data_IF_778450773645
#
_entry.id   IF_778450773645
#
_cell.length_a   1.000
_cell.length_b   1.000
_cell.length_c   1.000
_cell.angle_alpha   90.00
_cell.angle_beta   90.00
_cell.angle_gamma   90.00
#
_symmetry.space_group_name_H-M   'P 1'
#
loop_
_entity.id
_entity.type
_entity.pdbx_description
1 polymer ?
#
# COMPACT_ATOMS: atom_id res chain seq x y z
N UNK A 1 -31.55 -2.92 -17.01
CA UNK A 1 -31.34 -2.58 -15.43
C UNK A 1 -31.66 -1.18 -15.10
N UNK A 2 -32.30 -0.61 -13.99
CA UNK A 2 -32.19 0.72 -13.98
C UNK A 2 -31.33 0.88 -12.16
N UNK A 3 -30.25 1.71 -12.58
CA UNK A 3 -29.80 1.92 -11.22
C UNK A 3 -30.62 2.75 -10.30
N UNK A 4 -31.25 2.09 -9.52
CA UNK A 4 -31.48 2.95 -8.56
C UNK A 4 -30.22 3.37 -7.46
N UNK A 5 -29.92 4.75 -7.51
CA UNK A 5 -29.51 5.63 -6.80
C UNK A 5 -30.12 6.15 -5.47
N UNK A 6 -29.97 5.52 -3.97
CA UNK A 6 -30.40 6.25 -3.30
C UNK A 6 -29.31 7.20 -2.81
N UNK A 7 -29.88 8.62 -2.79
CA UNK A 7 -29.70 9.76 -2.06
C UNK A 7 -29.04 9.44 -0.63
N UNK A 8 -28.17 8.68 -0.37
CA UNK A 8 -27.83 8.66 1.13
C UNK A 8 -26.44 8.02 1.43
N UNK A 9 -25.51 8.74 1.12
CA UNK A 9 -24.12 8.68 1.59
C UNK A 9 -23.23 8.50 -0.17
N UNK A 10 -22.14 8.69 0.55
CA UNK A 10 -20.49 8.95 -0.91
C UNK A 10 -20.64 7.24 -1.18
N UNK A 11 -20.33 7.24 -2.32
CA UNK A 11 -19.48 5.79 -2.77
C UNK A 11 -18.46 5.51 -2.07
N UNK A 12 -18.11 3.98 -2.28
CA UNK A 12 -17.09 3.31 -1.71
C UNK A 12 -15.99 4.17 -1.99
N UNK A 13 -15.79 3.95 -3.59
CA UNK A 13 -14.88 4.22 -4.57
C UNK A 13 -14.54 5.90 -4.06
N UNK A 14 -15.37 6.09 -3.33
CA UNK A 14 -15.11 8.13 -3.15
C UNK A 14 -14.87 7.79 -1.99
N UNK A 15 -15.14 7.30 -0.46
CA UNK A 15 -14.39 7.03 0.54
C UNK A 15 -12.91 7.01 0.43
N UNK A 16 -13.10 5.65 -0.37
CA UNK A 16 -11.23 5.47 -0.68
C UNK A 16 -10.30 6.31 -1.17
N UNK A 17 -11.09 6.79 -1.99
CA UNK A 17 -10.41 8.66 -2.34
C UNK A 17 -9.88 9.23 -1.51
N UNK A 18 -10.86 9.58 -0.60
CA UNK A 18 -10.96 10.57 0.65
C UNK A 18 -10.14 9.89 1.90
N UNK A 19 -9.91 8.92 2.11
CA UNK A 19 -9.08 8.15 2.85
C UNK A 19 -7.77 8.18 2.66
N UNK A 20 -7.26 7.83 1.10
CA UNK A 20 -6.00 8.69 0.57
C UNK A 20 -5.20 9.45 0.57
N UNK A 21 -6.32 10.39 0.24
CA UNK A 21 -6.24 11.96 0.07
C UNK A 21 -6.14 12.18 1.68
N UNK A 22 -6.58 12.20 2.72
CA UNK A 22 -6.12 12.38 3.88
C UNK A 22 -4.87 11.47 4.77
N UNK A 23 -5.08 10.74 4.78
CA UNK A 23 -4.04 9.44 4.86
C UNK A 23 -2.61 10.05 4.57
N UNK A 24 -2.93 10.75 2.89
CA UNK A 24 -1.70 11.45 2.44
C UNK A 24 -0.92 12.62 2.90
N UNK A 25 -2.16 13.56 3.46
CA UNK A 25 -2.10 15.22 4.33
C UNK A 25 -1.77 14.81 5.38
N UNK A 26 -2.12 13.47 6.16
CA UNK A 26 -1.62 13.75 7.47
C UNK A 26 -0.19 13.06 7.70
N UNK A 27 -0.03 12.26 6.74
CA UNK A 27 1.84 11.77 6.24
C UNK A 27 2.59 13.26 5.74
N UNK A 28 1.50 14.04 4.95
CA UNK A 28 1.75 15.61 5.12
C UNK A 28 2.48 16.50 5.76
N UNK A 29 2.06 16.45 7.09
CA UNK A 29 1.94 17.95 8.15
C UNK A 29 1.86 17.43 9.11
N UNK A 30 2.19 15.99 9.71
CA UNK A 30 2.60 15.51 11.34
C UNK A 30 3.65 15.41 11.28
N UNK A 31 4.80 14.88 10.31
CA UNK A 31 6.02 14.85 10.96
C UNK A 31 6.79 15.19 9.79
N UNK A 32 8.39 15.98 10.45
CA UNK A 32 9.13 16.13 9.38
C UNK A 32 9.72 15.03 8.70
N UNK A 33 9.78 15.54 7.30
CA UNK A 33 10.55 14.67 5.88
C UNK A 33 11.96 14.31 6.14
N UNK A 34 11.90 12.94 7.09
CA UNK A 34 13.48 12.69 6.42
C UNK A 34 13.49 12.49 4.80
N UNK A 35 14.78 12.48 4.24
CA UNK A 35 15.41 12.11 2.90
C UNK A 35 14.93 10.36 3.62
N UNK A 36 14.34 9.66 2.60
CA UNK A 36 14.31 7.97 2.59
C UNK A 36 15.29 7.43 3.10
N UNK A 37 15.35 6.70 4.25
CA UNK A 37 16.23 5.56 4.04
C UNK A 37 16.58 4.41 3.16
N UNK A 38 16.19 4.49 1.92
CA UNK A 38 15.88 4.11 1.05
C UNK A 38 16.73 4.35 -0.29
N UNK A 39 17.11 5.85 -0.15
CA UNK A 39 17.58 6.72 -1.09
C UNK A 39 16.55 7.40 -1.96
N UNK A 40 15.53 6.97 -1.91
CA UNK A 40 14.47 7.49 -2.76
C UNK A 40 13.49 8.28 -2.12
N UNK A 41 12.57 9.34 -2.75
CA UNK A 41 11.49 10.15 -2.39
C UNK A 41 11.53 10.89 -0.79
N UNK A 42 10.39 11.22 0.00
CA UNK A 42 10.41 11.88 1.25
C UNK A 42 9.46 10.37 1.91
N UNK A 43 10.03 10.38 3.18
CA UNK A 43 9.85 9.66 4.69
C UNK A 43 9.04 10.14 5.79
N UNK A 44 8.15 9.48 6.73
CA UNK A 44 7.28 10.16 7.34
C UNK A 44 7.19 9.00 8.57
N UNK A 45 7.01 9.02 9.52
CA UNK A 45 6.58 7.99 10.88
C UNK A 45 5.17 7.46 10.42
N UNK A 46 4.32 7.55 9.82
CA UNK A 46 3.10 6.86 9.49
C UNK A 46 3.83 5.66 7.80
N UNK A 47 4.51 6.35 7.46
CA UNK A 47 5.45 5.25 6.52
C UNK A 47 6.00 4.24 7.28
N UNK A 48 7.30 4.30 8.31
CA UNK A 48 7.39 3.60 9.23
C UNK A 48 6.51 2.37 9.62
N UNK A 49 5.31 3.11 10.17
CA UNK A 49 4.39 2.14 10.79
C UNK A 49 3.66 1.07 9.82
N UNK A 50 3.24 1.95 8.35
CA UNK A 50 2.15 1.35 7.73
C UNK A 50 2.95 0.39 6.36
N UNK A 51 4.01 0.45 5.59
CA UNK A 51 4.57 0.49 4.80
C UNK A 51 4.71 -1.27 4.62
N UNK A 52 4.89 -1.80 3.53
CA UNK A 52 4.95 -3.45 3.23
C UNK A 52 6.55 -3.50 3.28
N UNK A 53 7.16 -4.29 3.59
CA UNK A 53 8.37 -4.75 3.70
C UNK A 53 8.72 -6.37 3.81
N UNK A 54 9.00 -7.14 3.33
CA UNK A 54 9.59 -8.54 3.93
C UNK A 54 9.98 -8.55 4.79
N UNK A 55 11.09 -7.63 5.49
CA UNK A 55 11.43 -7.53 6.57
C UNK A 55 10.42 -7.15 7.39
N UNK A 56 9.79 -6.21 7.36
CA UNK A 56 8.46 -5.40 8.73
C UNK A 56 7.84 -6.40 8.59
N UNK A 57 7.56 -6.90 8.12
CA UNK A 57 6.27 -7.89 7.38
C UNK A 57 6.31 -9.05 8.43
N UNK A 58 7.64 -9.61 8.68
CA UNK A 58 7.61 -11.03 9.18
C UNK A 58 9.17 -11.45 10.18
N UNK A 59 10.00 -10.30 9.89
CA UNK A 59 10.87 -10.44 10.74
C UNK A 59 11.69 -8.89 11.05
N UNK A 60 12.18 -9.05 12.36
CA UNK A 60 12.67 -7.79 12.72
C UNK A 60 14.51 -8.06 13.14
N UNK A 61 15.34 -7.90 12.85
CA UNK A 61 16.32 -7.93 13.02
C UNK A 61 17.22 -6.81 14.24
N UNK A 62 16.48 -7.89 15.76
CA UNK A 62 17.25 -6.89 16.84
C UNK A 62 18.97 -6.69 16.29
N UNK A 63 19.35 -5.38 17.34
CA UNK A 63 20.28 -4.65 17.76
C UNK A 63 21.42 -5.53 18.12
N UNK A 64 21.44 -6.80 18.28
CA UNK A 64 22.09 -7.80 18.73
C UNK A 64 22.14 -9.07 17.91
N UNK A 65 21.72 -8.49 16.56
CA UNK A 65 21.70 -9.46 15.60
C UNK A 65 20.77 -10.62 15.29
N UNK A 66 19.86 -10.87 16.11
CA UNK A 66 18.75 -12.12 16.77
C UNK A 66 17.66 -11.50 15.33
N UNK A 67 17.75 -12.81 14.64
CA UNK A 67 16.04 -12.98 13.60
C UNK A 67 15.59 -13.15 14.99
N UNK A 68 14.34 -12.18 14.88
CA UNK A 68 13.00 -12.57 15.52
C UNK A 68 11.57 -12.56 14.68
N UNK A 69 10.71 -13.50 15.06
CA UNK A 69 9.75 -13.36 14.09
C UNK A 69 8.93 -12.16 14.74
N UNK A 70 8.09 -11.43 13.97
CA UNK A 70 7.74 -10.43 14.58
C UNK A 70 6.47 -10.01 12.93
N UNK A 71 5.01 -10.56 13.22
CA UNK A 71 4.35 -10.86 12.06
C UNK A 71 3.31 -9.63 12.55
N UNK A 72 3.87 -8.42 11.62
CA UNK A 72 3.00 -7.35 11.40
C UNK A 72 1.90 -7.53 10.39
N UNK A 73 0.80 -7.82 10.88
CA UNK A 73 0.06 -8.38 9.78
C UNK A 73 -0.53 -7.08 9.37
N UNK A 74 -0.91 -5.71 10.15
CA UNK A 74 -1.57 -4.81 9.43
C UNK A 74 -0.76 -4.44 8.18
N UNK A 75 0.20 -4.42 7.81
CA UNK A 75 1.02 -4.09 6.92
C UNK A 75 0.42 -4.41 5.33
N UNK A 76 -0.31 -5.86 5.71
CA UNK A 76 -0.89 -5.96 4.55
C UNK A 76 -2.17 -5.59 3.66
N UNK A 77 -2.70 -4.53 4.69
CA UNK A 77 -3.32 -3.44 4.47
C UNK A 77 -3.03 -2.02 4.69
N UNK A 78 -2.17 -1.72 5.28
CA UNK A 78 -1.76 -0.52 5.52
C UNK A 78 -1.25 -0.05 4.20
N UNK A 79 -0.68 -0.36 3.92
CA UNK A 79 0.30 -0.01 2.63
C UNK A 79 -0.28 0.29 1.34
N UNK A 80 -1.56 -0.42 1.51
CA UNK A 80 -2.59 0.33 0.49
C UNK A 80 -2.87 1.58 0.30
N UNK A 81 -2.84 2.31 1.07
CA UNK A 81 -3.11 3.86 1.85
C UNK A 81 -1.85 5.00 2.00
N UNK A 82 -1.14 4.08 2.13
CA UNK A 82 0.48 4.65 1.66
C UNK A 82 0.81 5.09 0.39
N UNK A 83 1.30 6.40 -0.06
CA UNK A 83 2.07 7.34 -1.44
C UNK A 83 3.08 7.54 -1.06
N UNK A 84 4.04 7.74 -1.62
CA UNK A 84 5.15 8.54 -2.40
C UNK A 84 5.04 10.17 -1.60
N UNK A 85 5.99 10.40 -0.84
CA UNK A 85 5.43 11.86 -0.72
C UNK A 85 6.50 12.20 -1.37
N UNK A 86 7.30 12.18 -2.24
CA UNK A 86 8.40 12.36 -3.00
C UNK A 86 7.70 13.45 -4.65
N UNK A 87 6.86 12.32 -4.80
CA UNK A 87 6.03 12.39 -5.93
C UNK A 87 4.67 12.82 -5.60
N UNK A 88 3.90 13.89 -5.73
CA UNK A 88 2.15 14.11 -5.94
C UNK A 88 1.81 13.48 -7.13
N UNK A 89 2.56 13.23 -8.03
CA UNK A 89 1.92 12.56 -9.36
C UNK A 89 1.21 11.56 -9.04
N UNK A 90 2.31 10.46 -7.85
CA UNK A 90 1.86 9.30 -7.71
C UNK A 90 0.49 9.03 -6.93
N UNK A 91 0.27 10.14 -6.40
CA UNK A 91 -1.33 9.76 -5.29
C UNK A 91 -1.81 10.54 -6.56
N UNK A 92 -2.59 11.16 -7.34
CA UNK A 92 -3.10 11.63 -8.51
C UNK A 92 -3.25 10.87 -9.42
N UNK A 93 -2.46 10.04 -9.84
CA UNK A 93 -2.39 9.08 -11.06
C UNK A 93 -3.63 7.76 -10.43
N UNK A 94 -3.22 7.35 -9.44
CA UNK A 94 -3.72 6.31 -8.36
C UNK A 94 -5.04 6.73 -8.38
N UNK A 95 -5.57 7.96 -7.59
CA UNK A 95 -6.66 8.35 -7.28
C UNK A 95 -7.57 8.52 -8.81
N UNK A 96 -7.17 8.91 -9.64
CA UNK A 96 -7.82 8.86 -11.10
C UNK A 96 -8.15 7.41 -11.97
N UNK A 97 -7.25 6.76 -11.08
CA UNK A 97 -7.48 5.43 -11.63
C UNK A 97 -8.36 5.09 -10.90
N UNK A 98 -8.81 4.73 -9.64
CA UNK A 98 -9.83 4.54 -8.89
C UNK A 98 -10.78 5.39 -9.22
N UNK A 99 -11.10 6.68 -9.54
CA UNK A 99 -12.13 7.32 -9.99
C UNK A 99 -12.64 6.42 -11.32
N UNK A 100 -11.82 6.04 -12.38
CA UNK A 100 -12.35 5.31 -13.44
C UNK A 100 -12.44 4.54 -13.17
N UNK A 101 -12.14 3.59 -13.03
CA UNK A 101 -11.99 1.88 -12.52
C UNK A 101 -12.86 1.70 -11.83
N UNK A 102 -12.65 1.98 -10.43
CA UNK A 102 -13.06 1.87 -8.95
C UNK A 102 -14.73 1.65 -9.44
N UNK A 103 -14.95 2.85 -9.56
CA UNK A 103 -16.34 3.18 -9.54
C UNK A 103 -17.58 2.71 -10.85
N UNK A 104 -16.70 1.65 -12.12
CA UNK A 104 -17.29 0.93 -12.84
C UNK A 104 -17.39 -0.59 -11.94
N UNK A 105 -16.25 -0.67 -11.32
CA UNK A 105 -16.15 -1.94 -10.89
C UNK A 105 -16.97 -2.37 -9.69
N UNK A 106 -17.18 -0.84 -8.65
CA UNK A 106 -18.26 -0.86 -7.50
C UNK A 106 -20.15 -0.96 -8.13
N UNK A 107 -20.15 -0.29 -9.11
CA UNK A 107 -21.39 -0.64 -9.81
C UNK A 107 -21.91 -2.01 -10.53
N UNK A 108 -20.68 -2.96 -10.93
CA UNK A 108 -21.11 -4.25 -11.06
C UNK A 108 -21.08 -5.03 -10.09
N UNK A 109 -20.17 -4.45 -8.94
CA UNK A 109 -19.82 -5.85 -7.34
C UNK A 109 -20.99 -5.40 -6.39
N UNK A 110 -21.08 -4.15 -6.55
CA UNK A 110 -22.11 -3.58 -5.42
C UNK A 110 -21.02 -3.51 -4.23
N UNK A 111 -21.00 -2.18 -3.69
CA UNK A 111 -20.02 -1.42 -2.58
C UNK A 111 -19.42 -2.44 -1.30
N UNK A 112 -20.23 -3.21 -1.05
CA UNK A 112 -19.58 -4.14 -0.28
C UNK A 112 -18.55 -5.37 -0.63
N UNK A 113 -18.81 -5.53 -1.71
CA UNK A 113 -18.54 -6.93 -2.61
C UNK A 113 -16.61 -6.34 -3.08
N UNK A 114 -17.19 -4.86 -3.72
CA UNK A 114 -15.67 -4.33 -3.66
C UNK A 114 -14.72 -3.82 -3.02
N UNK A 115 -15.21 -3.19 -1.90
CA UNK A 115 -14.44 -3.17 -0.72
C UNK A 115 -13.77 -4.35 -0.37
N UNK A 116 -14.20 -5.42 -0.29
CA UNK A 116 -13.66 -6.70 0.21
C UNK A 116 -12.95 -6.97 -0.85
N UNK A 117 -13.15 -7.40 -2.12
CA UNK A 117 -11.98 -6.71 -3.53
C UNK A 117 -11.11 -6.49 -3.80
N UNK A 118 -11.12 -4.72 -3.39
CA UNK A 118 -10.12 -3.81 -3.40
C UNK A 118 -9.12 -4.19 -2.18
N UNK A 119 -9.48 -4.71 -1.13
CA UNK A 119 -8.47 -4.96 0.36
C UNK A 119 -7.80 -6.43 -0.21
N UNK A 120 -8.54 -7.40 -0.87
CA UNK A 120 -7.85 -8.82 -1.09
C UNK A 120 -7.37 -8.52 -1.80
N UNK A 121 -7.26 -7.90 -3.05
CA UNK A 121 -6.19 -7.90 -4.16
C UNK A 121 -5.17 -6.83 -3.87
N UNK A 122 -4.97 -6.04 -2.89
CA UNK A 122 -4.16 -5.77 -2.13
C UNK A 122 -3.25 -6.36 -1.49
N UNK A 123 -3.68 -7.18 -0.60
CA UNK A 123 -3.56 -8.49 0.09
C UNK A 123 -2.66 -9.70 -0.86
N UNK A 124 -3.26 -9.76 -1.70
CA UNK A 124 -2.97 -10.55 -2.81
C UNK A 124 -1.30 -9.91 -3.31
N UNK A 125 -1.34 -8.66 -4.02
CA UNK A 125 -0.15 -7.92 -4.17
C UNK A 125 0.92 -7.86 -3.28
N UNK A 126 0.71 -7.73 -1.61
CA UNK A 126 1.57 -7.97 -0.94
C UNK A 126 2.29 -9.29 -0.97
N UNK A 127 1.70 -10.90 -1.27
CA UNK A 127 2.01 -11.73 -1.31
C UNK A 127 2.60 -11.83 -2.31
N UNK A 128 2.55 -11.37 -3.29
CA UNK A 128 2.98 -11.66 -4.45
C UNK A 128 4.53 -10.86 -4.46
N UNK A 129 4.59 -9.57 -3.62
CA UNK A 129 5.96 -9.06 -3.60
C UNK A 129 6.84 -9.82 -2.24
N UNK A 130 6.35 -10.72 -2.06
CA UNK A 130 6.76 -11.51 -0.81
C UNK A 130 7.60 -12.14 -1.86
N UNK A 131 6.67 -13.08 -2.19
CA UNK A 131 7.06 -14.43 -3.06
C UNK A 131 8.24 -14.03 -4.13
N UNK A 132 8.54 -12.91 -4.79
CA UNK A 132 9.22 -12.15 -5.66
C UNK A 132 10.78 -11.83 -4.57
N UNK A 133 10.49 -11.54 -3.35
CA UNK A 133 11.53 -11.28 -2.86
C UNK A 133 12.48 -12.70 -2.40
N UNK A 134 11.69 -13.98 -2.36
CA UNK A 134 12.14 -15.03 -1.72
C UNK A 134 12.58 -15.62 -2.72
N UNK A 135 12.30 -15.73 -3.77
CA UNK A 135 12.94 -16.19 -4.99
C UNK A 135 14.27 -15.64 -5.17
N UNK A 136 14.27 -14.00 -4.91
CA UNK A 136 15.17 -12.97 -4.97
C UNK A 136 16.52 -13.53 -4.07
N UNK A 137 16.14 -13.81 -3.05
CA UNK A 137 17.15 -14.13 -1.64
C UNK A 137 17.70 -15.65 -2.20
N UNK A 138 17.10 -16.82 -3.06
CA UNK A 138 17.43 -17.87 -3.28
C UNK A 138 18.21 -17.91 -4.54
N UNK A 139 18.44 -16.73 -5.03
CA UNK A 139 19.81 -16.53 -6.33
C UNK A 139 18.93 -16.59 -7.37
N UNK A 140 17.71 -16.04 -7.62
CA UNK A 140 17.30 -15.71 -9.04
C UNK A 140 16.90 -14.35 -8.92
N UNK A 141 17.62 -13.73 -9.90
CA UNK A 141 17.61 -12.78 -10.08
C UNK A 141 17.08 -12.06 -11.41
N UNK A 142 15.81 -11.58 -11.29
CA UNK A 142 15.24 -11.17 -12.78
C UNK A 142 15.43 -9.58 -12.56
N UNK A 143 16.03 -8.78 -13.26
CA UNK A 143 16.41 -7.16 -13.29
C UNK A 143 14.64 -6.63 -13.48
N UNK A 144 14.85 -5.80 -12.27
CA UNK A 144 13.35 -4.54 -12.71
C UNK A 144 11.84 -5.81 -12.03
N UNK A 145 12.33 -6.51 -11.36
CA UNK A 145 11.02 -7.66 -10.83
C UNK A 145 11.30 -8.16 -9.48
N UNK A 146 13.19 -8.29 -9.19
CA UNK A 146 13.12 -8.85 -7.92
C UNK A 146 13.95 -7.61 -6.91
N UNK A 147 13.36 -7.62 -5.91
CA UNK A 147 14.21 -6.65 -4.98
C UNK A 147 15.21 -8.03 -4.38
N UNK A 148 16.45 -7.78 -4.04
CA UNK A 148 17.38 -9.06 -3.51
C UNK A 148 17.47 -8.42 -2.11
N UNK A 149 16.71 -6.98 -1.36
CA UNK A 149 16.80 -6.28 -0.19
C UNK A 149 15.44 -6.64 0.47
N UNK A 150 15.40 -7.23 1.56
CA UNK A 150 14.02 -7.69 2.21
C UNK A 150 13.55 -6.02 3.24
N UNK A 151 14.82 -5.04 2.88
CA UNK A 151 14.22 -3.65 4.05
C UNK A 151 13.30 -3.15 2.80
N UNK A 152 13.59 -3.48 1.41
CA UNK A 152 13.08 -2.31 0.40
C UNK A 152 11.48 -2.40 0.58
N UNK A 153 10.89 -1.13 0.13
CA UNK A 153 9.30 -0.98 0.67
C UNK A 153 8.69 -1.18 -0.39
N UNK A 154 7.45 -1.82 -0.50
CA UNK A 154 6.27 -2.10 -1.68
C UNK A 154 6.22 -0.19 -2.23
#
# INVERSE_FOLDING_TARGET
MRPTAPLSGLSVTAWIIIINVVVHLLASTIFAYSPSPFGYGRWSRLHDLGHFSTAKAFFDIQSDGKLILNLQVWRFVTFQFLHDLGSIWHIVLNMFGLWIFGRTVEQYLGGKKYLAFYLVCGIFGALLYLLLNLLGSMGLHIPGVMMSDPHTPL
#
